data_IF_799984427033
#
_entry.id   IF_799984427033
#
_cell.length_a   1.000
_cell.length_b   1.000
_cell.length_c   1.000
_cell.angle_alpha   90.00
_cell.angle_beta   90.00
_cell.angle_gamma   90.00
#
_symmetry.space_group_name_H-M   'P 1'
#
loop_
_entity.id
_entity.type
_entity.pdbx_description
1 polymer ?
#
# COMPACT_ATOMS: atom_id res chain seq x y z
N UNK A 1 -1.24 -29.21 -1.23
CA UNK A 1 -1.52 -28.84 0.25
C UNK A 1 0.05 -28.14 0.72
N UNK A 2 0.88 -28.46 0.80
CA UNK A 2 2.09 -27.71 1.13
C UNK A 2 2.72 -26.50 0.30
N UNK A 3 2.65 -26.67 -0.81
CA UNK A 3 2.81 -25.33 -1.74
C UNK A 3 1.67 -23.68 -1.40
N UNK A 4 0.42 -24.90 -1.37
CA UNK A 4 -0.83 -23.32 -1.35
C UNK A 4 0.02 -22.61 0.24
N UNK A 5 0.41 -23.60 1.26
CA UNK A 5 0.10 -22.74 2.35
C UNK A 5 1.59 -22.28 2.65
N UNK A 6 2.88 -22.55 1.27
CA UNK A 6 4.14 -21.52 0.94
C UNK A 6 3.48 -20.15 0.52
N UNK A 7 2.70 -20.68 -0.59
CA UNK A 7 2.41 -19.66 -1.54
C UNK A 7 1.02 -18.23 -0.02
N UNK A 8 0.65 -18.63 0.75
CA UNK A 8 0.22 -17.68 1.66
C UNK A 8 0.89 -17.21 2.42
N UNK A 9 2.03 -17.86 2.76
CA UNK A 9 2.90 -17.36 3.89
C UNK A 9 3.51 -16.17 3.00
N UNK A 10 4.36 -16.63 2.02
CA UNK A 10 4.57 -15.55 0.97
C UNK A 10 3.58 -14.34 1.16
N UNK A 11 2.99 -14.32 0.82
CA UNK A 11 1.81 -13.77 0.41
C UNK A 11 1.15 -12.80 1.81
N UNK A 12 1.08 -13.27 2.62
CA UNK A 12 1.45 -12.84 4.37
C UNK A 12 2.26 -11.37 4.41
N UNK A 13 3.90 -12.34 3.96
CA UNK A 13 5.18 -11.50 3.78
C UNK A 13 5.31 -10.16 3.35
N UNK A 14 4.17 -10.04 1.69
CA UNK A 14 4.16 -9.02 1.04
C UNK A 14 2.95 -8.59 1.43
N UNK A 15 2.16 -8.47 2.40
CA UNK A 15 1.15 -7.53 2.96
C UNK A 15 2.10 -7.19 3.88
N UNK A 16 3.12 -7.47 5.11
CA UNK A 16 3.69 -6.75 6.01
C UNK A 16 4.42 -6.26 5.61
N UNK A 17 5.16 -5.99 4.36
CA UNK A 17 5.80 -5.44 3.87
C UNK A 17 5.19 -4.01 3.38
N UNK A 18 3.67 -3.70 3.18
CA UNK A 18 3.01 -2.78 2.95
C UNK A 18 2.76 -1.87 4.14
N UNK A 19 2.51 -2.24 4.86
CA UNK A 19 2.09 -1.73 6.24
C UNK A 19 3.04 -0.69 6.73
N UNK A 20 4.57 -0.34 6.37
CA UNK A 20 5.00 0.98 6.86
C UNK A 20 4.33 2.20 5.37
N UNK A 21 4.13 1.99 4.62
CA UNK A 21 3.59 2.61 4.10
C UNK A 21 2.14 3.27 4.01
N UNK A 22 1.47 2.30 4.49
CA UNK A 22 0.68 2.72 5.21
C UNK A 22 0.86 3.89 6.05
N UNK A 23 1.49 3.58 7.29
CA UNK A 23 2.16 4.25 8.96
C UNK A 23 2.54 5.57 8.28
N UNK A 24 3.59 5.56 6.79
CA UNK A 24 3.94 7.22 6.54
C UNK A 24 2.53 7.59 5.82
N UNK A 25 1.40 7.12 5.69
CA UNK A 25 0.61 7.79 5.03
C UNK A 25 -0.52 8.04 6.25
N UNK A 26 -0.48 7.97 7.45
CA UNK A 26 -1.17 8.41 8.34
C UNK A 26 -0.22 9.22 9.16
N UNK A 27 1.21 9.20 9.23
CA UNK A 27 1.82 10.07 9.50
C UNK A 27 1.57 11.59 9.35
N UNK A 28 1.53 11.37 7.73
CA UNK A 28 1.84 12.61 6.58
C UNK A 28 0.06 13.45 7.42
N UNK A 29 -1.02 13.00 7.31
CA UNK A 29 -2.20 12.84 7.26
C UNK A 29 -2.30 13.64 9.20
N UNK A 30 -1.60 12.77 10.12
CA UNK A 30 -1.69 13.37 11.06
C UNK A 30 -0.73 14.62 11.60
N UNK A 31 0.73 15.01 10.73
CA UNK A 31 1.39 15.90 10.87
C UNK A 31 0.36 17.38 10.55
N UNK A 32 -0.26 17.27 9.09
CA UNK A 32 -1.20 17.95 9.05
C UNK A 32 -2.16 18.69 9.57
N UNK A 33 -2.74 17.52 9.95
CA UNK A 33 -4.17 17.62 10.88
C UNK A 33 -3.71 18.52 12.81
N UNK A 34 -2.08 18.09 13.19
CA UNK A 34 -1.94 18.72 14.03
C UNK A 34 -1.14 20.45 13.82
N UNK A 35 -0.38 20.61 12.66
CA UNK A 35 -0.58 21.79 12.36
C UNK A 35 -1.22 22.78 11.76
N UNK A 36 -2.56 21.81 11.02
CA UNK A 36 -3.56 22.90 11.70
C UNK A 36 -4.43 23.32 12.57
N UNK A 37 -4.32 22.28 14.23
CA UNK A 37 -5.36 22.55 15.01
C UNK A 37 -4.08 23.63 15.82
N UNK A 38 -2.54 23.99 15.50
CA UNK A 38 -1.93 24.42 16.30
C UNK A 38 -1.88 25.98 15.48
N UNK A 39 -2.80 26.12 14.44
CA UNK A 39 -3.08 27.39 14.38
C UNK A 39 -2.05 28.18 13.37
N UNK A 40 -1.75 26.88 12.38
CA UNK A 40 -0.02 26.89 11.08
C UNK A 40 -0.92 28.20 10.40
N UNK A 41 -0.39 28.59 10.11
CA UNK A 41 -0.21 29.83 8.48
C UNK A 41 -0.95 29.27 7.34
N UNK A 42 -2.19 29.54 7.45
CA UNK A 42 -2.87 29.02 5.83
C UNK A 42 -2.50 29.02 4.82
N UNK A 43 -1.41 29.66 4.07
CA UNK A 43 -0.67 29.32 2.89
C UNK A 43 0.26 28.56 3.41
N UNK A 44 1.19 28.54 4.38
CA UNK A 44 2.37 27.44 4.60
C UNK A 44 0.91 25.96 4.26
N UNK A 45 0.31 26.20 5.64
CA UNK A 45 -0.27 24.82 5.37
C UNK A 45 -1.09 24.58 4.22
N UNK A 46 -1.68 25.24 3.51
CA UNK A 46 -2.13 24.82 2.35
C UNK A 46 -0.83 24.29 0.80
N UNK A 47 0.46 25.00 0.78
CA UNK A 47 1.12 24.55 0.66
C UNK A 47 1.73 23.00 0.67
N UNK A 48 2.33 22.60 1.94
CA UNK A 48 2.22 21.76 2.65
C UNK A 48 1.09 20.64 2.39
N UNK A 49 -0.04 20.78 2.66
CA UNK A 49 -1.09 19.98 2.46
C UNK A 49 -1.27 19.63 0.45
N UNK A 50 -0.83 20.25 -0.32
CA UNK A 50 -1.00 19.41 -1.31
C UNK A 50 0.65 18.85 -1.84
N UNK A 51 1.48 19.54 -1.21
CA UNK A 51 2.67 18.11 -1.45
C UNK A 51 2.46 16.66 -1.13
N UNK A 52 2.03 16.90 0.67
CA UNK A 52 1.52 15.76 1.07
C UNK A 52 0.71 14.96 0.44
N UNK A 53 -0.61 15.62 -0.63
CA UNK A 53 -1.38 15.00 -0.97
C UNK A 53 -0.89 14.08 -2.35
N UNK A 54 0.30 14.85 -3.10
CA UNK A 54 0.59 14.50 -4.07
C UNK A 54 1.36 12.81 -3.84
N UNK A 55 2.12 13.28 -3.13
CA UNK A 55 3.02 11.64 -2.04
C UNK A 55 2.28 10.90 -1.58
N UNK A 56 0.78 11.09 -1.07
CA UNK A 56 -0.45 10.02 -0.64
C UNK A 56 -1.06 9.24 -1.81
N UNK A 57 -1.35 10.03 -2.90
CA UNK A 57 -1.89 9.98 -3.96
C UNK A 57 -0.85 8.53 -4.17
N UNK A 58 0.44 9.11 -4.87
CA UNK A 58 1.25 8.00 -5.56
C UNK A 58 1.28 6.70 -4.78
N UNK A 59 1.86 7.22 -3.37
CA UNK A 59 2.23 5.46 -2.57
C UNK A 59 0.88 4.77 -2.41
N UNK A 60 -0.69 5.29 -2.55
CA UNK A 60 -1.65 4.76 -2.66
C UNK A 60 -2.39 4.29 -3.75
N UNK A 61 -1.67 4.86 -4.82
CA UNK A 61 -2.05 3.97 -6.21
C UNK A 61 -0.83 3.10 -6.22
N UNK A 62 0.11 2.98 -5.55
CA UNK A 62 1.26 1.58 -5.49
C UNK A 62 0.46 0.49 -4.72
N UNK A 63 0.14 0.99 -3.69
CA UNK A 63 -0.08 -0.04 -2.18
C UNK A 63 -1.93 -0.96 -2.89
N UNK A 64 -2.38 0.44 -3.57
CA UNK A 64 -3.37 -0.56 -4.55
C UNK A 64 -3.01 -2.04 -5.42
N UNK A 65 -2.14 -1.67 -6.37
CA UNK A 65 -1.84 -2.65 -7.33
C UNK A 65 -1.15 -3.70 -6.73
N UNK A 66 -0.46 -3.61 -5.78
CA UNK A 66 0.37 -4.49 -4.43
C UNK A 66 -0.62 -5.06 -4.30
N UNK A 67 -1.43 -4.50 -3.30
CA UNK A 67 -2.78 -5.49 -2.96
C UNK A 67 -3.64 -6.31 -3.95
N UNK A 68 -3.98 -5.72 -5.14
CA UNK A 68 -4.92 -6.27 -6.35
C UNK A 68 -4.24 -7.42 -6.33
N UNK A 69 -2.45 -7.33 -6.93
CA UNK A 69 -1.35 -8.99 -6.77
C UNK A 69 -1.82 -9.59 -5.95
N UNK A 70 -1.56 -9.19 -4.76
CA UNK A 70 -1.46 -10.25 -3.66
C UNK A 70 -3.09 -10.59 -3.54
N UNK A 71 -3.86 -10.00 -3.81
CA UNK A 71 -5.34 -10.69 -3.87
C UNK A 71 -5.48 -11.88 -5.13
N UNK A 72 -5.40 -11.72 -6.38
CA UNK A 72 -5.22 -12.19 -7.44
C UNK A 72 -4.40 -13.49 -7.25
N UNK A 73 -3.25 -13.77 -7.11
CA UNK A 73 -2.45 -14.86 -6.53
C UNK A 73 -3.13 -15.47 -4.91
N UNK A 74 -3.92 -15.04 -4.35
CA UNK A 74 -4.49 -15.48 -3.18
C UNK A 74 -5.39 -15.89 -3.42
N UNK A 75 -6.57 -15.63 -4.44
CA UNK A 75 -8.17 -16.16 -5.00
C UNK A 75 -7.12 -17.34 -5.70
N UNK A 76 -5.99 -17.54 -6.43
CA UNK A 76 -5.98 -18.51 -7.31
C UNK A 76 -4.69 -19.68 -6.97
N UNK A 77 -4.75 -19.32 -5.63
CA UNK A 77 -3.73 -20.31 -4.83
C UNK A 77 -3.82 -21.35 -4.94
N UNK A 78 -4.38 -21.90 -5.42
CA UNK A 78 -4.81 -23.59 -6.26
C UNK A 78 -4.74 -23.87 -7.16
N UNK A 79 -4.53 -22.83 -8.22
CA UNK A 79 -4.11 -23.40 -9.55
C UNK A 79 -3.00 -22.83 -10.21
N UNK A 80 -2.40 -24.11 -10.19
CA UNK A 80 -0.88 -23.87 -10.43
C UNK A 80 -0.60 -23.23 -11.91
N UNK A 81 -1.44 -23.34 -12.91
CA UNK A 81 -1.59 -22.82 -14.07
C UNK A 81 -1.63 -20.41 -14.45
N UNK A 82 -2.98 -20.65 -13.66
CA UNK A 82 -2.75 -19.26 -13.45
C UNK A 82 -1.74 -18.42 -12.54
N UNK A 83 -1.63 -19.26 -11.57
CA UNK A 83 -0.11 -18.51 -11.12
C UNK A 83 0.91 -18.15 -11.58
N UNK A 84 1.52 -19.76 -12.67
CA UNK A 84 2.96 -19.48 -13.73
C UNK A 84 2.35 -18.64 -14.98
N UNK A 85 1.01 -18.41 -15.20
CA UNK A 85 0.90 -16.86 -16.03
C UNK A 85 1.27 -15.91 -15.92
N UNK A 86 0.35 -15.59 -14.26
CA UNK A 86 0.90 -14.48 -13.25
C UNK A 86 2.27 -14.35 -13.08
N UNK A 87 3.26 -14.80 -12.48
CA UNK A 87 4.73 -15.10 -12.21
C UNK A 87 5.30 -14.92 -13.66
N UNK A 88 4.91 -15.23 -15.16
CA UNK A 88 5.27 -14.65 -16.56
C UNK A 88 5.90 -13.11 -16.78
N UNK A 89 4.52 -12.30 -16.06
CA UNK A 89 4.02 -11.14 -16.30
C UNK A 89 4.66 -10.15 -14.89
N UNK A 90 4.84 -10.73 -14.12
CA UNK A 90 6.24 -10.18 -13.25
C UNK A 90 7.55 -9.65 -13.67
#
# INVERSE_FOLDING_TARGET
MALSTRNIKQQGNQIDELLPRIEIIKQLINALLLADNAGADSTILHHQTKQAFSVIFEMTEQLYQDLDLIACKLINCDDDKELEAIRQHE
#
